data_IF_780682225990
#
_entry.id   IF_780682225990
#
_cell.length_a   1.000
_cell.length_b   1.000
_cell.length_c   1.000
_cell.angle_alpha   90.00
_cell.angle_beta   90.00
_cell.angle_gamma   90.00
#
_symmetry.space_group_name_H-M   'P 1'
#
loop_
_entity.id
_entity.type
_entity.pdbx_description
1 polymer ?
#
# COMPACT_ATOMS: atom_id res chain seq x y z
N UNK A 1 1.22 -15.29 -25.84
CA UNK A 1 1.47 -14.03 -25.47
C UNK A 1 0.20 -13.06 -25.63
N UNK A 2 -1.18 -12.78 -26.40
CA UNK A 2 -1.63 -11.95 -26.17
C UNK A 2 -2.80 -12.00 -25.41
N UNK A 3 -3.18 -12.96 -24.53
CA UNK A 3 -3.73 -12.88 -23.68
C UNK A 3 -3.30 -12.77 -22.15
N UNK A 4 -2.29 -12.20 -21.64
CA UNK A 4 -1.83 -11.17 -20.67
C UNK A 4 -2.57 -9.81 -20.78
N UNK A 5 -2.99 -9.25 -21.64
CA UNK A 5 -3.07 -7.70 -21.77
C UNK A 5 -4.65 -7.82 -22.21
N UNK A 6 -5.60 -9.39 -22.36
CA UNK A 6 -6.89 -9.18 -22.79
C UNK A 6 -7.54 -8.09 -21.48
N UNK A 7 -7.27 -7.05 -21.10
CA UNK A 7 -8.41 -6.05 -20.14
C UNK A 7 -9.65 -5.81 -20.89
N UNK A 8 -10.11 -6.79 -21.57
CA UNK A 8 -11.31 -6.92 -22.30
C UNK A 8 -12.86 -6.17 -21.42
N UNK A 9 -12.77 -5.26 -20.64
CA UNK A 9 -13.58 -4.89 -19.86
C UNK A 9 -15.19 -4.80 -20.60
N UNK A 10 -15.30 -5.89 -20.66
CA UNK A 10 -16.91 -6.52 -21.34
C UNK A 10 -17.59 -6.99 -19.64
N UNK A 11 -17.70 -5.76 -18.77
CA UNK A 11 -19.21 -5.67 -18.11
C UNK A 11 -18.60 -4.64 -17.04
N UNK A 12 -19.58 -3.83 -16.59
CA UNK A 12 -19.54 -2.69 -15.75
C UNK A 12 -18.74 -2.88 -14.47
N UNK A 13 -17.67 -2.61 -14.37
CA UNK A 13 -16.76 -3.31 -13.12
C UNK A 13 -16.62 -1.93 -12.49
N UNK A 14 -17.42 -0.98 -12.11
CA UNK A 14 -17.22 0.08 -11.99
C UNK A 14 -17.34 0.58 -10.22
N UNK A 15 -18.25 -0.10 -9.78
CA UNK A 15 -18.28 -0.51 -8.07
C UNK A 15 -17.13 -1.39 -7.58
N UNK A 16 -16.98 -2.50 -8.43
CA UNK A 16 -16.53 -3.80 -7.34
C UNK A 16 -14.97 -4.09 -7.25
N UNK A 17 -14.64 -3.06 -8.30
CA UNK A 17 -12.93 -3.00 -8.83
C UNK A 17 -12.73 -2.16 -7.60
N UNK A 18 -12.71 -1.36 -7.18
CA UNK A 18 -12.43 -0.57 -6.57
C UNK A 18 -12.55 -1.24 -4.91
N UNK A 19 -13.42 -1.69 -4.39
CA UNK A 19 -13.16 -2.88 -3.24
C UNK A 19 -12.10 -3.71 -2.87
N UNK A 20 -11.84 -4.46 -5.00
CA UNK A 20 -10.74 -5.46 -4.29
C UNK A 20 -9.55 -4.66 -4.21
N UNK A 21 -9.31 -3.54 -5.10
CA UNK A 21 -8.00 -2.55 -5.35
C UNK A 21 -7.06 -2.07 -3.48
N UNK A 22 -8.34 -1.75 -2.88
CA UNK A 22 -8.75 -1.18 -1.77
C UNK A 22 -8.04 -2.60 -0.24
N UNK A 23 -8.49 -3.74 -0.66
CA UNK A 23 -8.44 -4.62 -0.24
C UNK A 23 -7.21 -5.07 -0.33
N UNK A 24 -6.73 -5.47 -1.62
CA UNK A 24 -5.22 -5.54 -1.61
C UNK A 24 -3.93 -4.88 -1.45
N UNK A 25 -4.60 -3.39 -1.50
CA UNK A 25 -3.99 -2.29 -0.72
C UNK A 25 -3.29 -2.55 0.82
N UNK A 26 -4.47 -2.40 1.63
CA UNK A 26 -4.54 -2.76 3.08
C UNK A 26 -3.85 -4.41 2.89
N UNK A 27 -3.59 -5.36 2.38
CA UNK A 27 -2.83 -6.87 2.47
C UNK A 27 -1.27 -6.29 2.37
N UNK A 28 -1.32 -5.40 1.38
CA UNK A 28 0.19 -5.08 0.83
C UNK A 28 0.62 -4.37 2.11
N UNK A 29 -0.03 -3.50 2.74
CA UNK A 29 0.34 -2.94 3.63
C UNK A 29 0.24 -3.55 4.69
N UNK A 30 -0.45 -4.26 5.21
CA UNK A 30 -0.11 -5.24 6.64
C UNK A 30 1.03 -6.14 6.02
N UNK A 31 1.54 -6.69 5.43
CA UNK A 31 2.19 -7.62 4.62
C UNK A 31 3.63 -6.86 4.85
N UNK A 32 3.69 -5.57 4.27
CA UNK A 32 5.24 -4.56 4.06
C UNK A 32 5.50 -4.00 5.92
N UNK A 33 4.11 -4.19 6.76
CA UNK A 33 4.49 -3.65 8.04
C UNK A 33 5.30 -4.80 8.60
N UNK A 34 4.48 -5.79 8.66
CA UNK A 34 5.30 -7.03 9.61
C UNK A 34 6.52 -7.32 9.06
N UNK A 35 6.80 -7.39 7.37
CA UNK A 35 7.75 -7.88 7.03
C UNK A 35 8.88 -7.11 7.49
N UNK A 36 8.56 -5.79 7.51
CA UNK A 36 9.58 -4.47 7.81
C UNK A 36 10.11 -4.66 9.47
N UNK A 37 8.85 -4.80 10.40
CA UNK A 37 9.03 -5.28 11.25
C UNK A 37 10.11 -6.52 12.12
N UNK A 38 9.58 -7.38 11.36
CA UNK A 38 10.81 -8.67 11.26
C UNK A 38 11.89 -8.25 11.10
N UNK A 39 12.06 -7.81 10.06
CA UNK A 39 13.45 -6.91 9.38
C UNK A 39 14.15 -6.89 10.10
N UNK A 40 13.82 -5.52 11.04
CA UNK A 40 14.62 -5.02 11.99
C UNK A 40 14.71 -5.20 13.32
N UNK A 41 13.67 -6.50 13.82
CA UNK A 41 14.36 -7.30 14.40
C UNK A 41 15.16 -7.84 14.45
N UNK A 42 15.91 -8.86 13.33
CA UNK A 42 16.53 -9.43 12.35
C UNK A 42 17.67 -8.05 12.36
N UNK A 43 18.26 -7.49 12.29
CA UNK A 43 18.64 -6.70 11.82
C UNK A 43 19.38 -6.22 13.14
N UNK A 44 18.40 -5.82 14.07
CA UNK A 44 19.40 -5.48 15.43
C UNK A 44 20.08 -6.58 15.98
N UNK A 45 19.27 -7.96 16.28
CA UNK A 45 20.38 -8.85 16.31
C UNK A 45 21.64 -8.97 15.61
N UNK A 46 21.89 -8.95 14.69
CA UNK A 46 22.96 -9.24 13.69
C UNK A 46 23.56 -8.02 13.91
N UNK A 47 23.47 -7.11 13.99
CA UNK A 47 24.28 -5.78 14.12
C UNK A 47 25.07 -5.86 15.31
N UNK A 48 24.41 -6.31 17.11
CA UNK A 48 24.96 -5.83 18.06
C UNK A 48 25.55 -7.24 18.15
N UNK A 49 25.59 -8.48 17.34
CA UNK A 49 26.71 -9.59 17.18
C UNK A 49 28.08 -9.10 16.69
N UNK A 50 27.73 -8.69 15.54
CA UNK A 50 29.10 -8.15 14.73
C UNK A 50 29.72 -7.06 15.62
N UNK A 51 29.11 -5.94 15.77
CA UNK A 51 30.25 -5.05 17.00
C UNK A 51 30.31 -5.97 17.70
N UNK A 52 30.15 -6.52 18.50
CA UNK A 52 30.66 -7.06 19.54
C UNK A 52 31.75 -7.99 19.10
N UNK A 53 32.35 -8.54 17.93
CA UNK A 53 32.84 -9.64 17.51
C UNK A 53 34.33 -8.66 17.27
N UNK A 54 34.12 -7.28 16.20
CA UNK A 54 34.90 -6.49 15.31
C UNK A 54 35.71 -5.63 16.46
N UNK A 55 35.98 -6.21 17.74
CA UNK A 55 36.44 -4.96 18.76
C UNK A 55 36.50 -3.24 19.03
N UNK A 56 34.96 -3.42 18.33
CA UNK A 56 34.27 -2.03 18.53
C UNK A 56 34.34 -1.66 20.67
N UNK A 57 33.95 -0.36 20.48
CA UNK A 57 33.93 0.10 22.02
C UNK A 57 33.21 -0.80 22.94
N UNK A 58 33.58 -1.03 23.88
CA UNK A 58 32.63 -2.06 24.67
C UNK A 58 31.48 -1.17 24.97
N UNK A 59 29.83 -2.30 24.35
CA UNK A 59 29.02 -1.16 24.21
C UNK A 59 28.33 -1.80 25.90
N UNK A 60 28.88 -0.93 27.35
CA UNK A 60 28.50 -1.13 28.36
C UNK A 60 26.57 -1.31 28.05
N UNK A 61 26.24 -2.38 28.81
CA UNK A 61 24.93 -2.61 28.64
C UNK A 61 23.84 -2.22 28.02
N UNK A 62 23.90 -2.51 26.42
CA UNK A 62 22.39 -1.98 25.42
C UNK A 62 21.70 -3.24 25.77
N UNK A 63 21.00 -3.62 26.48
CA UNK A 63 20.55 -4.60 27.08
C UNK A 63 18.79 -4.11 26.70
N UNK A 64 18.47 -3.26 27.48
CA UNK A 64 17.15 -2.08 27.00
C UNK A 64 17.24 -1.29 25.40
N UNK A 65 18.42 -1.04 24.85
CA UNK A 65 18.38 -0.15 23.96
C UNK A 65 18.35 -1.08 22.70
N UNK A 66 18.44 -2.80 22.70
CA UNK A 66 18.16 -3.33 21.61
C UNK A 66 16.39 -3.81 21.55
N UNK A 67 15.71 -3.64 22.82
CA UNK A 67 14.77 -3.77 22.95
C UNK A 67 13.44 -2.52 22.52
N UNK A 68 14.11 -1.21 23.45
CA UNK A 68 13.43 -0.01 23.13
C UNK A 68 13.06 0.38 21.62
N UNK A 69 14.18 0.32 20.64
CA UNK A 69 14.11 1.16 19.25
C UNK A 69 13.48 -0.20 18.27
N UNK A 70 13.09 -1.47 18.28
CA UNK A 70 12.55 -1.94 17.45
C UNK A 70 10.94 -2.02 18.28
N UNK A 71 10.71 -1.32 19.56
CA UNK A 71 9.40 -1.61 20.29
C UNK A 71 8.97 -0.24 19.92
N UNK A 72 9.76 1.03 19.85
CA UNK A 72 8.93 2.23 19.25
C UNK A 72 8.76 2.14 17.91
N UNK A 73 9.49 1.17 17.17
CA UNK A 73 9.09 1.04 15.75
C UNK A 73 7.91 0.29 15.39
N UNK A 74 7.86 -0.48 16.21
CA UNK A 74 6.39 -1.42 16.49
C UNK A 74 5.16 -0.73 16.67
N UNK A 75 5.22 0.34 17.76
CA UNK A 75 4.48 1.76 18.41
C UNK A 75 3.81 2.61 17.16
N UNK A 76 4.72 2.85 16.42
CA UNK A 76 4.73 4.10 15.41
C UNK A 76 4.87 3.15 14.07
N UNK A 77 5.15 2.17 13.99
CA UNK A 77 5.42 1.80 12.59
C UNK A 77 4.46 1.75 11.40
N UNK A 78 2.89 1.64 12.53
CA UNK A 78 1.73 1.41 11.49
C UNK A 78 1.23 2.57 10.83
N UNK A 79 1.67 3.26 11.52
CA UNK A 79 1.32 4.57 10.93
C UNK A 79 1.54 5.37 9.58
N UNK A 80 2.72 4.61 8.90
CA UNK A 80 2.99 4.51 7.53
C UNK A 80 2.72 3.81 6.86
N UNK A 81 1.68 2.53 7.23
CA UNK A 81 0.53 1.89 6.53
C UNK A 81 -0.51 2.14 6.09
N UNK A 82 -1.15 3.03 7.86
CA UNK A 82 -2.51 3.61 7.65
C UNK A 82 -2.30 4.80 6.31
N UNK A 83 -1.40 5.68 6.41
CA UNK A 83 -1.20 6.75 5.29
C UNK A 83 -1.03 6.45 3.81
N UNK A 84 -0.52 4.84 3.69
CA UNK A 84 -0.57 4.53 2.42
C UNK A 84 -1.61 4.03 1.92
N UNK A 85 -2.79 3.20 2.71
CA UNK A 85 -3.98 2.90 2.52
C UNK A 85 -4.82 4.38 2.15
N UNK A 86 -4.95 5.13 3.17
CA UNK A 86 -5.26 6.45 3.02
C UNK A 86 -4.94 7.16 2.08
N UNK A 87 -3.86 7.12 1.36
CA UNK A 87 -3.40 7.97 0.09
C UNK A 87 -4.62 6.86 -1.15
N UNK A 88 -4.26 5.59 -1.46
CA UNK A 88 -4.86 4.46 -2.20
C UNK A 88 -6.05 4.89 -2.37
N UNK A 89 -6.93 5.61 -0.94
CA UNK A 89 -8.65 5.40 -0.98
C UNK A 89 -8.83 6.71 -1.84
N UNK A 90 -7.91 7.81 -1.55
CA UNK A 90 -8.07 9.17 -2.20
C UNK A 90 -7.62 9.40 -3.78
N UNK A 91 -6.43 8.44 -3.88
CA UNK A 91 -6.28 8.41 -5.32
C UNK A 91 -7.68 7.53 -6.15
N UNK A 92 -8.31 6.07 -5.22
CA UNK A 92 -9.04 5.50 -6.11
C UNK A 92 -10.67 6.52 -6.26
N UNK A 93 -11.14 7.12 -4.92
CA UNK A 93 -11.83 8.45 -5.38
C UNK A 93 -11.81 9.12 -6.42
N UNK A 94 -10.88 9.86 -6.28
CA UNK A 94 -10.05 10.24 -8.03
C UNK A 94 -10.36 10.03 -9.02
N UNK A 95 -9.48 8.66 -9.17
CA UNK A 95 -10.43 7.97 -10.14
C UNK A 95 -11.58 7.65 -10.83
N UNK A 96 -12.11 6.86 -10.03
CA UNK A 96 -14.21 6.67 -9.60
C UNK A 96 -14.37 8.04 -10.05
N UNK A 97 -14.16 9.32 -9.45
CA UNK A 97 -15.14 10.67 -9.97
C UNK A 97 -14.60 11.21 -11.56
N UNK A 98 -13.10 11.04 -12.34
CA UNK A 98 -12.77 11.05 -13.83
C UNK A 98 -14.33 10.40 -14.31
N UNK A 99 -13.70 8.77 -14.43
CA UNK A 99 -14.76 7.52 -14.87
C UNK A 99 -16.17 8.24 -15.26
N UNK A 100 -16.63 8.31 -14.09
CA UNK A 100 -17.80 9.32 -13.63
C UNK A 100 -18.04 10.61 -14.67
N UNK A 101 -17.30 11.68 -14.12
CA UNK A 101 -17.04 12.48 -14.78
C UNK A 101 -17.41 12.27 -16.15
N UNK A 102 -16.97 11.54 -17.12
CA UNK A 102 -16.49 11.04 -18.31
C UNK A 102 -17.94 10.36 -18.63
N UNK A 103 -18.48 9.31 -18.14
CA UNK A 103 -19.74 8.59 -17.97
C UNK A 103 -21.00 10.08 -17.95
N UNK A 104 -21.14 11.01 -17.57
CA UNK A 104 -21.69 11.59 -17.67
C UNK A 104 -21.62 12.69 -18.63
N UNK A 105 -20.91 13.15 -19.42
CA UNK A 105 -20.41 14.08 -20.46
C UNK A 105 -21.03 12.93 -21.96
N UNK A 106 -20.51 11.70 -22.00
CA UNK A 106 -21.26 10.69 -22.61
C UNK A 106 -22.61 10.58 -22.85
N UNK A 107 -23.53 10.72 -21.55
CA UNK A 107 -24.76 10.43 -21.58
C UNK A 107 -25.41 11.61 -22.27
N UNK A 108 -25.16 13.28 -21.76
CA UNK A 108 -25.05 14.25 -22.44
C UNK A 108 -25.14 14.40 -23.93
N UNK A 109 -24.50 13.35 -24.43
CA UNK A 109 -23.87 13.78 -25.82
C UNK A 109 -24.89 12.92 -26.54
N UNK A 110 -25.16 11.38 -25.96
CA UNK A 110 -26.01 10.33 -26.62
C UNK A 110 -27.52 11.33 -26.64
N UNK A 111 -28.17 11.87 -25.60
CA UNK A 111 -29.33 12.58 -25.95
C UNK A 111 -29.65 13.34 -26.07
N UNK A 112 -28.46 14.26 -26.79
CA UNK A 112 -28.36 15.55 -28.14
C UNK A 112 -28.06 15.30 -29.15
N UNK A 113 -27.98 13.96 -29.36
CA UNK A 113 -28.05 13.98 -31.05
C UNK A 113 -29.11 13.21 -31.74
N UNK A 114 -29.83 12.75 -30.66
CA UNK A 114 -31.29 11.93 -31.43
C UNK A 114 -30.78 10.86 -32.32
N UNK A 115 -31.73 10.04 -32.92
CA UNK A 115 -31.38 9.07 -33.98
C UNK A 115 -31.54 9.59 -35.18
N UNK A 116 -29.73 9.65 -35.47
CA UNK A 116 -29.66 10.05 -37.73
C UNK A 116 -30.36 8.98 -38.14
N UNK A 117 -31.88 9.43 -38.94
CA UNK A 117 -32.66 8.69 -39.45
C UNK A 117 -31.64 8.42 -41.04
#
# INVERSE_FOLDING_TARGET
>A
MKAAFDFSFASYATPGLVKIIYILAVIIAAIGWIGSTISYFVLAATTHTAVSRLGGPPQTDTSVAMFISPVLLLLFGWVPGLLWVLVVRVVLEAALALVRAAEDVRAMRDKNLGPVS
#
